data_IF_423120993158
#
_entry.id   IF_423120993158
#
_cell.length_a   1.000
_cell.length_b   1.000
_cell.length_c   1.000
_cell.angle_alpha   90.00
_cell.angle_beta   90.00
_cell.angle_gamma   90.00
#
_symmetry.space_group_name_H-M   'P 1'
#
loop_
_entity.id
_entity.type
_entity.pdbx_description
1 polymer ?
#
# COMPACT_ATOMS: atom_id res chain seq x y z
N UNK A 1 -29.92 -2.34 -3.00
CA UNK A 1 -29.73 -3.10 -2.01
C UNK A 1 -28.58 -4.14 -1.73
N UNK A 2 -27.77 -4.74 -3.09
CA UNK A 2 -26.70 -5.27 -3.45
C UNK A 2 -25.40 -4.49 -3.55
N UNK A 3 -25.37 -3.09 -3.97
CA UNK A 3 -24.35 -2.18 -4.29
C UNK A 3 -24.08 -2.11 -2.73
N UNK A 4 -24.59 -1.30 -2.06
CA UNK A 4 -24.47 -0.96 -0.72
C UNK A 4 -23.66 -1.46 0.24
N UNK A 5 -24.28 -2.96 0.01
CA UNK A 5 -23.62 -4.00 1.03
C UNK A 5 -22.18 -4.40 0.13
N UNK A 6 -22.10 -4.35 -0.83
CA UNK A 6 -20.29 -4.46 -1.41
C UNK A 6 -19.37 -3.29 -0.73
N UNK A 7 -19.84 -1.73 -1.38
CA UNK A 7 -19.28 -0.58 -0.80
C UNK A 7 -18.86 -0.86 0.88
N UNK A 8 -20.45 -1.64 2.05
CA UNK A 8 -20.38 -1.72 3.17
C UNK A 8 -19.00 -2.42 3.31
N UNK A 9 -18.92 -3.67 2.56
CA UNK A 9 -17.64 -4.86 3.36
C UNK A 9 -16.30 -4.36 2.73
N UNK A 10 -16.14 -3.86 1.62
CA UNK A 10 -14.72 -2.80 1.68
C UNK A 10 -14.58 -2.07 2.53
N UNK A 11 -15.26 -0.66 2.90
CA UNK A 11 -15.17 -0.37 4.23
C UNK A 11 -14.65 -0.46 5.65
N UNK A 12 -15.68 -1.60 5.71
CA UNK A 12 -15.39 -2.59 7.04
C UNK A 12 -13.82 -3.03 7.24
N UNK A 13 -13.80 -3.81 5.95
CA UNK A 13 -12.29 -4.57 5.20
C UNK A 13 -11.49 -3.66 5.30
N UNK A 14 -11.49 -2.50 4.35
CA UNK A 14 -10.41 -1.30 4.73
C UNK A 14 -10.08 -0.71 6.03
N UNK A 15 -11.48 -0.42 6.83
CA UNK A 15 -11.28 0.51 8.19
C UNK A 15 -10.31 -0.82 9.38
N UNK A 16 -10.66 -2.43 8.73
CA UNK A 16 -10.21 -3.42 10.41
C UNK A 16 -8.97 -3.45 9.57
N UNK A 17 -8.38 -3.49 8.38
CA UNK A 17 -7.04 -4.37 7.90
C UNK A 17 -5.76 -3.36 8.29
N UNK A 18 -4.97 -3.83 9.33
CA UNK A 18 -3.66 -2.90 9.43
C UNK A 18 -2.40 -3.96 9.37
N UNK A 19 -1.61 -3.64 8.28
CA UNK A 19 -0.73 -4.55 8.20
C UNK A 19 -0.44 -5.10 6.89
N UNK A 20 -0.86 -4.01 5.57
CA UNK A 20 -0.54 -4.37 4.64
C UNK A 20 -1.70 -5.55 3.77
N UNK A 21 -1.44 -4.75 2.12
CA UNK A 21 -2.81 -4.97 1.15
C UNK A 21 -2.93 -6.77 1.38
N UNK A 22 -1.97 -7.54 1.99
CA UNK A 22 -2.40 -9.32 2.09
C UNK A 22 -2.93 -9.56 2.66
N UNK A 23 -3.20 -8.87 4.48
CA UNK A 23 -3.97 -9.50 5.23
C UNK A 23 -5.09 -8.58 4.75
N UNK A 24 -6.24 -8.19 3.95
CA UNK A 24 -7.47 -8.03 4.02
C UNK A 24 -7.75 -9.10 2.77
N UNK A 25 -7.17 -9.90 1.94
CA UNK A 25 -7.26 -11.46 1.29
C UNK A 25 -8.19 -12.09 1.89
N UNK A 26 -7.93 -13.12 2.95
CA UNK A 26 -8.90 -13.57 3.62
C UNK A 26 -10.21 -13.26 4.13
N UNK A 27 -10.37 -12.04 4.28
CA UNK A 27 -11.31 -11.08 4.30
C UNK A 27 -12.52 -11.21 3.41
N UNK A 28 -11.62 -10.64 2.32
CA UNK A 28 -12.58 -10.51 1.50
C UNK A 28 -12.76 -12.01 0.50
N UNK A 29 -11.84 -12.92 0.63
CA UNK A 29 -12.17 -14.42 -0.28
C UNK A 29 -13.23 -14.89 0.94
N UNK A 30 -13.33 -14.83 1.83
CA UNK A 30 -14.90 -14.98 2.57
C UNK A 30 -16.09 -14.28 1.96
N UNK A 31 -16.24 -12.65 2.30
CA UNK A 31 -17.42 -12.22 1.69
C UNK A 31 -17.38 -12.65 0.62
N UNK A 32 -16.67 -11.99 -0.63
CA UNK A 32 -17.05 -12.30 -1.89
C UNK A 32 -17.48 -13.46 -3.06
N UNK A 33 -16.81 -14.62 -2.41
CA UNK A 33 -16.79 -15.45 -3.21
C UNK A 33 -17.43 -16.87 -2.01
N UNK A 34 -17.20 -16.87 -0.67
CA UNK A 34 -17.46 -18.31 0.54
C UNK A 34 -18.82 -17.74 0.68
N UNK A 35 -19.24 -16.57 1.03
CA UNK A 35 -20.86 -15.98 1.32
C UNK A 35 -21.57 -15.01 0.59
N UNK A 36 -21.21 -14.37 -0.50
CA UNK A 36 -22.11 -13.73 -1.14
C UNK A 36 -21.90 -14.34 -2.61
N UNK A 37 -21.07 -14.93 -2.81
CA UNK A 37 -20.60 -16.01 -4.32
C UNK A 37 -20.98 -14.95 -5.65
N UNK A 38 -20.20 -13.44 -5.22
CA UNK A 38 -20.44 -12.75 -6.23
C UNK A 38 -19.26 -13.11 -7.45
N UNK A 39 -18.25 -13.90 -6.61
CA UNK A 39 -16.74 -14.03 -7.75
C UNK A 39 -16.34 -15.02 -7.80
N UNK A 40 -16.21 -16.01 -8.44
CA UNK A 40 -15.41 -17.75 -8.43
C UNK A 40 -14.17 -17.36 -7.83
N UNK A 41 -13.59 -18.11 -7.45
CA UNK A 41 -12.07 -18.44 -6.29
C UNK A 41 -11.58 -18.32 -7.94
N UNK A 42 -11.36 -18.59 -9.19
CA UNK A 42 -10.70 -17.73 -10.30
C UNK A 42 -10.96 -16.42 -10.40
N UNK A 43 -11.96 -16.07 -10.39
CA UNK A 43 -12.17 -14.72 -10.49
C UNK A 43 -11.54 -13.43 -9.66
N UNK A 44 -11.15 -14.37 -8.67
CA UNK A 44 -10.94 -13.74 -7.04
C UNK A 44 -9.43 -13.63 -6.89
N UNK A 45 -8.83 -14.99 -8.00
CA UNK A 45 -7.40 -14.84 -8.01
C UNK A 45 -7.11 -13.99 -9.55
N UNK A 46 -7.84 -13.64 -10.44
CA UNK A 46 -7.51 -12.97 -11.64
C UNK A 46 -7.54 -11.80 -10.92
N UNK A 47 -8.23 -11.12 -9.91
CA UNK A 47 -8.04 -9.58 -9.63
C UNK A 47 -6.94 -9.57 -8.50
N UNK A 48 -6.50 -10.37 -7.66
CA UNK A 48 -5.25 -10.53 -7.12
C UNK A 48 -4.27 -10.25 -7.91
N UNK A 49 -4.43 -11.62 -9.12
CA UNK A 49 -3.23 -11.04 -10.30
C UNK A 49 -2.87 -9.54 -10.84
N UNK A 50 -3.95 -8.74 -10.73
CA UNK A 50 -4.02 -7.68 -11.38
C UNK A 50 -3.66 -6.74 -10.39
N UNK A 51 -3.80 -6.65 -9.56
CA UNK A 51 -3.67 -6.25 -8.02
C UNK A 51 -1.79 -6.23 -8.45
N UNK A 52 -1.70 -6.93 -8.67
CA UNK A 52 0.30 -7.08 -8.33
C UNK A 52 0.95 -6.81 -9.38
N UNK A 53 0.28 -7.22 -10.80
CA UNK A 53 0.98 -6.81 -11.98
C UNK A 53 0.81 -4.69 -11.63
N UNK A 54 -0.28 -4.19 -11.58
CA UNK A 54 -0.03 -2.80 -11.54
C UNK A 54 0.96 -2.09 -9.98
N UNK A 55 1.53 -1.39 -10.51
CA UNK A 55 2.68 -0.96 -9.96
C UNK A 55 1.69 -0.30 -9.21
N UNK A 56 2.16 -0.27 -7.44
CA UNK A 56 0.84 0.48 -6.67
C UNK A 56 0.55 -0.33 -5.61
N UNK A 57 -0.40 0.25 -4.42
CA UNK A 57 -1.00 -0.15 -3.93
C UNK A 57 -1.76 -1.72 -4.33
N UNK A 58 -2.06 -2.70 -3.64
CA UNK A 58 -3.20 -4.06 -3.71
C UNK A 58 -4.51 -3.89 -3.82
N UNK A 59 -4.60 -2.56 -3.17
CA UNK A 59 -6.06 -2.31 -3.62
C UNK A 59 -7.01 -1.85 -4.91
N UNK A 60 -5.90 -1.92 -6.02
CA UNK A 60 -5.96 -1.88 -7.17
C UNK A 60 -7.03 -2.86 -7.59
N UNK A 61 -6.94 -4.05 -6.87
CA UNK A 61 -7.67 -5.32 -6.91
C UNK A 61 -9.23 -5.29 -6.62
N UNK A 62 -9.41 -4.11 -5.78
CA UNK A 62 -11.10 -4.02 -5.31
C UNK A 62 -11.51 -2.99 -6.38
N UNK A 63 -10.86 -2.25 -6.85
CA UNK A 63 -11.65 -1.85 -8.43
C UNK A 63 -12.14 -2.92 -9.30
N UNK A 64 -11.23 -3.79 -9.97
CA UNK A 64 -11.35 -4.84 -10.50
C UNK A 64 -12.84 -5.73 -10.04
N UNK A 65 -12.54 -6.45 -8.82
CA UNK A 65 -14.01 -7.05 -8.41
C UNK A 65 -15.02 -6.36 -8.52
N UNK A 66 -15.06 -5.03 -8.23
CA UNK A 66 -15.80 -3.85 -8.46
C UNK A 66 -16.67 -3.86 -10.15
N UNK A 67 -15.51 -3.86 -10.60
CA UNK A 67 -15.94 -4.10 -12.43
C UNK A 67 -16.65 -5.22 -12.52
N UNK A 68 -16.13 -6.59 -12.36
CA UNK A 68 -16.60 -7.49 -12.24
C UNK A 68 -17.88 -8.02 -12.00
N UNK A 69 -18.28 -7.37 -10.19
CA UNK A 69 -19.43 -7.35 -10.31
C UNK A 69 -20.44 -6.30 -10.96
N UNK A 70 -20.31 -5.10 -10.99
CA UNK A 70 -20.85 -3.94 -11.07
C UNK A 70 -20.66 -3.15 -12.56
N UNK A 71 -19.21 -4.02 -13.48
CA UNK A 71 -19.10 -2.68 -14.11
C UNK A 71 -18.41 -1.41 -13.97
N UNK A 72 -18.26 -0.78 -14.59
CA UNK A 72 -17.37 0.81 -14.06
C UNK A 72 -18.44 1.41 -13.00
N UNK A 73 -19.02 1.49 -12.39
CA UNK A 73 -20.07 1.70 -11.50
C UNK A 73 -19.18 1.17 -10.69
N UNK A 74 -19.33 -0.05 -10.26
CA UNK A 74 -18.90 -1.05 -9.25
C UNK A 74 -17.08 -0.06 -9.07
N UNK A 75 -16.37 -0.73 -10.14
CA UNK A 75 -15.00 -0.11 -9.89
C UNK A 75 -14.85 1.19 -9.45
N UNK A 76 -15.60 1.90 -9.42
CA UNK A 76 -15.85 3.78 -9.49
C UNK A 76 -16.16 3.55 -7.46
N UNK A 77 -17.42 2.77 -7.11
CA UNK A 77 -17.77 2.92 -6.10
C UNK A 77 -16.43 1.94 -5.21
N UNK A 78 -16.11 0.89 -5.94
CA UNK A 78 -14.81 -0.03 -4.59
C UNK A 78 -13.67 1.11 -4.30
N UNK A 79 -13.20 1.90 -5.26
CA UNK A 79 -11.69 2.67 -5.34
C UNK A 79 -12.59 3.75 -4.28
N UNK A 80 -13.76 4.23 -4.21
CA UNK A 80 -14.28 5.42 -2.93
C UNK A 80 -14.12 4.58 -2.06
N UNK A 81 -15.16 3.60 -1.21
CA UNK A 81 -15.32 2.62 -0.25
C UNK A 81 -14.02 2.20 -0.15
N UNK A 82 -13.11 1.86 -0.65
CA UNK A 82 -11.98 1.62 -0.03
C UNK A 82 -11.42 2.54 0.76
N UNK A 83 -11.30 3.64 -0.20
CA UNK A 83 -10.20 4.90 0.52
C UNK A 83 -11.37 5.93 1.36
N UNK A 84 -12.59 6.07 1.52
CA UNK A 84 -13.15 6.55 2.32
C UNK A 84 -12.78 6.54 4.03
N UNK A 85 -12.62 5.37 4.69
CA UNK A 85 -12.15 5.64 6.08
C UNK A 85 -10.83 6.10 6.12
N UNK A 86 -9.83 5.96 5.44
CA UNK A 86 -8.58 6.61 5.42
C UNK A 86 -8.95 8.34 5.24
N UNK A 87 -9.28 8.23 4.69
CA UNK A 87 -10.03 10.22 4.10
C UNK A 87 -10.61 10.36 5.29
N UNK A 88 -11.29 9.65 5.90
CA UNK A 88 -12.41 10.22 7.04
C UNK A 88 -11.28 10.21 8.53
N UNK A 89 -11.10 9.32 8.93
CA UNK A 89 -9.80 9.67 9.62
C UNK A 89 -8.72 10.18 9.97
N UNK A 90 -7.88 10.87 8.43
CA UNK A 90 -7.40 11.35 7.94
C UNK A 90 -7.82 12.89 8.26
N UNK A 91 -8.64 13.42 7.72
CA UNK A 91 -9.45 14.43 7.88
C UNK A 91 -10.21 14.78 9.45
N UNK A 92 -10.47 13.82 10.30
CA UNK A 92 -10.78 14.24 11.82
C UNK A 92 -9.63 14.54 12.36
N UNK A 93 -8.41 13.34 12.03
CA UNK A 93 -7.10 13.84 13.21
C UNK A 93 -6.49 15.08 12.65
N UNK A 94 -6.24 15.29 11.39
CA UNK A 94 -6.25 16.71 10.84
C UNK A 94 -6.91 17.51 11.57
N UNK A 95 -8.47 17.92 11.47
CA UNK A 95 -9.20 18.77 12.12
C UNK A 95 -8.47 18.99 13.40
N UNK A 96 -8.49 18.11 14.33
CA UNK A 96 -7.92 18.20 15.98
C UNK A 96 -6.63 18.62 16.32
N UNK A 97 -5.81 18.44 15.00
CA UNK A 97 -3.97 18.45 15.25
C UNK A 97 -4.02 20.03 14.85
N UNK A 98 -4.88 20.68 14.03
CA UNK A 98 -4.75 22.36 13.36
C UNK A 98 -5.56 22.84 15.43
N UNK A 99 -6.39 22.59 15.86
CA UNK A 99 -6.71 23.14 16.91
C UNK A 99 -6.27 23.03 18.51
N UNK A 100 -4.93 21.68 18.12
CA UNK A 100 -4.39 21.41 19.71
C UNK A 100 -3.08 21.67 18.79
N UNK A 101 -2.74 21.97 17.74
CA UNK A 101 -1.08 21.28 17.68
C UNK A 101 0.10 21.86 18.50
N UNK A 102 -0.38 23.28 19.32
CA UNK A 102 0.54 23.82 20.01
C UNK A 102 0.12 23.36 21.96
N UNK A 103 -0.55 22.49 21.87
CA UNK A 103 -0.33 21.55 22.86
C UNK A 103 0.93 20.37 23.73
N UNK A 104 1.70 20.73 24.23
CA UNK A 104 2.50 19.98 25.18
C UNK A 104 2.32 18.36 24.43
N UNK A 105 1.35 18.13 24.85
CA UNK A 105 1.02 16.37 24.72
C UNK A 105 1.50 17.03 23.02
N UNK A 106 0.56 17.09 22.33
CA UNK A 106 0.50 16.52 20.58
C UNK A 106 2.21 16.77 20.14
N UNK A 107 2.56 18.14 20.42
CA UNK A 107 3.89 18.17 20.07
C UNK A 107 5.26 17.15 20.55
N UNK A 108 5.08 16.28 22.03
CA UNK A 108 5.50 15.62 22.87
C UNK A 108 5.26 14.28 21.99
N UNK A 109 4.34 13.75 21.30
CA UNK A 109 3.70 12.80 20.79
C UNK A 109 4.53 13.15 19.32
N UNK A 110 4.24 13.92 18.46
CA UNK A 110 5.15 13.73 17.28
C UNK A 110 6.59 13.54 17.32
N UNK A 111 6.87 13.81 18.12
CA UNK A 111 8.57 14.09 19.11
C UNK A 111 9.15 12.59 19.04
N UNK A 112 7.83 12.16 19.92
CA UNK A 112 8.14 10.24 19.78
C UNK A 112 7.83 9.93 18.56
N UNK A 113 6.71 10.05 17.28
CA UNK A 113 6.71 8.76 16.42
C UNK A 113 7.55 9.61 15.31
N UNK A 114 8.10 10.56 14.94
CA UNK A 114 9.32 10.59 14.49
C UNK A 114 10.44 9.60 14.23
N UNK A 115 11.54 9.97 15.25
CA UNK A 115 12.34 8.78 15.64
C UNK A 115 11.75 7.06 15.29
N UNK A 116 10.12 6.75 15.84
CA UNK A 116 10.10 5.41 15.86
C UNK A 116 9.79 5.36 14.31
N UNK A 117 9.04 6.01 13.56
CA UNK A 117 8.72 6.16 11.85
C UNK A 117 10.48 5.59 11.18
N UNK A 118 11.30 6.59 11.76
CA UNK A 118 12.52 6.34 11.11
C UNK A 118 12.72 4.67 11.82
N UNK A 119 13.11 4.56 12.64
CA UNK A 119 13.57 3.49 12.72
C UNK A 119 12.66 1.83 12.20
N UNK A 120 11.28 2.03 12.03
CA UNK A 120 10.52 1.35 11.36
C UNK A 120 11.13 1.09 9.83
N UNK A 121 11.39 2.47 9.74
CA UNK A 121 11.51 2.45 7.73
C UNK A 121 13.28 1.86 7.70
N UNK A 122 14.36 2.01 8.45
CA UNK A 122 15.16 1.50 8.50
C UNK A 122 15.27 -0.04 8.97
N UNK A 123 14.04 -0.73 9.68
CA UNK A 123 13.87 -1.97 9.70
C UNK A 123 13.47 -2.49 8.46
N UNK A 124 12.65 -2.03 7.70
CA UNK A 124 12.18 -2.39 6.59
C UNK A 124 13.48 -2.50 5.56
N UNK A 125 13.89 -1.29 5.71
CA UNK A 125 15.28 -1.07 4.38
C UNK A 125 15.91 -2.57 4.63
N UNK A 126 16.35 -2.89 6.20
CA UNK A 126 17.72 -4.31 6.20
C UNK A 126 17.23 -5.24 5.66
N UNK A 127 15.47 -5.45 6.12
CA UNK A 127 14.69 -6.39 6.14
C UNK A 127 14.78 -7.02 4.13
N UNK A 128 14.39 -5.96 3.67
CA UNK A 128 14.82 -5.59 2.10
C UNK A 128 15.90 -6.16 1.73
N UNK A 129 17.08 -5.34 2.16
CA UNK A 129 18.14 -5.24 1.80
C UNK A 129 18.99 -6.87 2.14
N UNK A 130 18.50 -7.35 3.49
CA UNK A 130 18.90 -8.51 3.13
C UNK A 130 18.48 -10.03 2.07
N UNK A 131 17.23 -9.36 1.59
CA UNK A 131 16.81 -10.72 0.74
C UNK A 131 17.38 -10.08 -0.84
N UNK A 132 17.41 -8.85 -0.92
CA UNK A 132 18.18 -8.23 -1.88
C UNK A 132 19.85 -8.05 -2.64
N UNK A 133 20.41 -7.75 -1.17
CA UNK A 133 21.68 -7.89 -1.53
C UNK A 133 22.48 -8.94 -1.67
N UNK A 134 22.40 -9.78 -2.16
CA UNK A 134 22.77 -11.02 -2.24
C UNK A 134 24.58 -11.84 -3.06
N UNK A 135 25.09 -10.45 -3.55
CA UNK A 135 26.27 -10.69 -4.23
C UNK A 135 27.07 -9.23 -4.24
N UNK A 136 28.38 -9.21 -3.95
CA UNK A 136 29.28 -7.78 -3.91
C UNK A 136 29.29 -6.51 -5.08
N UNK A 137 28.22 -7.29 -6.42
CA UNK A 137 28.03 -6.56 -7.49
C UNK A 137 26.61 -5.32 -6.94
N UNK A 138 25.63 -6.35 -6.20
CA UNK A 138 24.65 -5.69 -5.57
C UNK A 138 24.73 -4.98 -4.67
N UNK A 139 25.31 -5.20 -3.73
CA UNK A 139 26.25 -4.31 -2.87
C UNK A 139 26.93 -3.42 -3.27
N UNK A 140 27.70 -3.38 -3.94
CA UNK A 140 27.88 -1.77 -4.82
C UNK A 140 26.94 -0.75 -5.51
N UNK A 141 26.03 -1.52 -5.84
CA UNK A 141 24.85 -0.96 -6.73
C UNK A 141 23.68 -0.13 -5.65
N UNK A 142 23.70 -0.86 -4.59
CA UNK A 142 23.01 -0.10 -3.27
C UNK A 142 23.61 0.45 -2.54
N UNK A 143 25.02 0.65 -2.83
CA UNK A 143 25.76 1.86 -1.70
C UNK A 143 26.09 2.87 -2.98
N UNK A 144 26.10 3.02 -3.72
CA UNK A 144 26.21 3.52 -5.29
C UNK A 144 24.95 4.64 -4.96
N UNK A 145 24.26 3.47 -5.39
CA UNK A 145 22.52 4.26 -5.38
C UNK A 145 22.25 5.29 -4.17
N UNK A 146 22.64 4.69 -3.02
CA UNK A 146 21.81 5.20 -1.74
C UNK A 146 23.30 6.76 -1.77
N UNK A 147 24.24 6.71 -1.95
CA UNK A 147 25.32 7.77 -2.27
C UNK A 147 24.70 9.14 -3.31
N UNK A 148 24.27 8.43 -4.22
CA UNK A 148 23.62 9.20 -5.33
C UNK A 148 22.10 10.06 -4.79
N UNK A 149 21.60 9.06 -4.24
CA UNK A 149 20.25 9.68 -4.22
C UNK A 149 20.79 10.77 -2.60
N UNK A 150 21.08 10.19 -1.24
CA UNK A 150 21.40 11.46 -0.65
C UNK A 150 22.03 12.08 -0.33
N UNK A 151 23.43 12.69 -1.95
CA UNK A 151 24.01 13.87 -1.92
C UNK A 151 23.43 14.49 -3.17
N UNK A 152 22.66 14.08 -3.81
CA UNK A 152 21.95 14.34 -5.25
C UNK A 152 21.10 14.59 -4.86
N UNK A 153 20.57 15.80 -5.91
CA UNK A 153 18.85 15.86 -6.04
C UNK A 153 18.10 15.79 -6.96
N UNK A 154 19.17 13.74 -7.85
CA UNK A 154 18.51 13.38 -8.80
C UNK A 154 17.29 12.91 -8.58
N UNK A 155 16.40 12.24 -9.37
CA UNK A 155 14.86 11.66 -8.76
C UNK A 155 15.14 10.57 -8.74
N UNK A 156 14.86 9.45 -7.76
CA UNK A 156 15.53 8.43 -7.77
C UNK A 156 14.46 7.54 -8.63
N UNK A 157 13.88 7.87 -9.33
CA UNK A 157 13.28 7.09 -10.77
C UNK A 157 14.46 6.77 -11.38
N UNK A 158 15.35 7.91 -11.41
CA UNK A 158 16.50 7.54 -12.96
C UNK A 158 17.58 6.28 -12.36
N UNK A 159 17.69 6.85 -10.76
CA UNK A 159 18.32 5.74 -10.37
C UNK A 159 18.16 4.44 -10.26
N UNK A 160 16.78 4.55 -10.15
CA UNK A 160 16.03 2.88 -10.16
C UNK A 160 16.54 2.55 -11.42
N UNK A 161 16.04 3.15 -12.68
CA UNK A 161 16.47 2.57 -14.19
C UNK A 161 17.75 2.27 -14.36
N UNK A 162 18.74 3.13 -13.87
CA UNK A 162 19.98 2.40 -13.95
C UNK A 162 20.55 1.67 -13.27
N UNK A 163 20.23 1.64 -12.00
CA UNK A 163 20.76 0.36 -11.17
C UNK A 163 19.56 -0.81 -11.83
N UNK A 164 18.83 -0.90 -12.10
CA UNK A 164 18.07 -1.88 -12.78
C UNK A 164 18.81 -2.34 -14.37
N UNK A 165 19.08 -1.15 -15.13
CA UNK A 165 19.95 -2.06 -16.49
C UNK A 165 21.58 -2.53 -15.63
N UNK A 166 22.05 -1.70 -15.05
CA UNK A 166 23.31 -2.12 -14.61
C UNK A 166 22.93 -3.40 -13.92
N UNK A 167 21.78 -3.75 -13.06
CA UNK A 167 21.56 -5.38 -12.94
C UNK A 167 21.59 -6.39 -13.92
N UNK A 168 21.02 -5.72 -14.99
CA UNK A 168 20.43 -6.83 -15.74
C UNK A 168 21.47 -7.21 -16.67
N UNK A 169 22.83 -6.31 -16.84
CA UNK A 169 24.08 -6.33 -17.29
C UNK A 169 25.20 -7.91 -16.70
N UNK A 170 24.65 -7.74 -15.15
CA UNK A 170 26.23 -7.39 -14.48
C UNK A 170 25.63 -9.09 -13.50
N UNK A 171 24.16 -9.36 -13.56
CA UNK A 171 23.95 -10.07 -12.68
C UNK A 171 22.71 -11.02 -13.72
#
# INVERSE_FOLDING_TARGET
MILLKFCWILIVVNALTIGGGFVMLPMLQKEFVEKYHWLTNKEFMDAIAIGQVTPGPLTVMNAFMGYKIYGLLGAIMAMISSYLPCIIIVTLVAKYYYTYKESIIVISSFQGIKPAVIGLLAAVAISLGNTSIVDPITFGIAIISFAVIAFTKIDPTFVIIGAGVIGALFL
#
